data_IF_562426287487
#
_entry.id   IF_562426287487
#
_cell.length_a   1.000
_cell.length_b   1.000
_cell.length_c   1.000
_cell.angle_alpha   90.00
_cell.angle_beta   90.00
_cell.angle_gamma   90.00
#
_symmetry.space_group_name_H-M   'P 1'
#
loop_
_entity.id
_entity.type
_entity.pdbx_description
1 polymer ?
#
# COMPACT_ATOMS: atom_id res chain seq x y z
N UNK A 1 -38.35 5.45 34.68
CA UNK A 1 -37.32 5.93 34.17
C UNK A 1 -36.79 4.90 32.97
N UNK A 2 -35.67 5.29 32.20
CA UNK A 2 -36.01 4.33 30.81
C UNK A 2 -35.48 2.93 31.08
N UNK A 3 -35.82 2.46 30.63
CA UNK A 3 -35.31 0.66 30.73
C UNK A 3 -33.70 0.24 30.53
N UNK A 4 -32.99 1.12 29.59
CA UNK A 4 -31.83 1.26 29.28
C UNK A 4 -30.54 1.50 30.59
N UNK A 5 -31.79 2.60 31.46
CA UNK A 5 -30.78 2.61 32.50
C UNK A 5 -29.91 1.89 33.83
N UNK A 6 -30.46 0.46 33.62
CA UNK A 6 -29.85 -0.22 34.23
C UNK A 6 -29.48 -1.35 33.33
N UNK A 7 -29.13 -1.24 31.87
CA UNK A 7 -28.68 -2.23 30.85
C UNK A 7 -27.09 -1.88 30.94
N UNK A 8 -26.58 -2.83 31.71
CA UNK A 8 -25.07 -3.03 31.48
C UNK A 8 -24.61 -2.88 29.71
N UNK A 9 -23.94 -1.78 29.48
CA UNK A 9 -23.71 -1.99 28.04
C UNK A 9 -23.27 -3.59 27.80
N UNK A 10 -23.81 -4.26 26.18
CA UNK A 10 -22.86 -5.21 25.74
C UNK A 10 -21.41 -5.32 25.68
N UNK A 11 -20.71 -5.79 26.39
CA UNK A 11 -18.84 -5.99 26.64
C UNK A 11 -18.36 -5.43 25.16
N UNK A 12 -17.51 -4.49 25.15
CA UNK A 12 -17.24 -3.95 23.59
C UNK A 12 -15.92 -4.58 23.00
N UNK A 13 -16.47 -5.51 22.11
CA UNK A 13 -16.23 -6.72 21.16
C UNK A 13 -14.94 -5.61 21.24
N UNK A 14 -13.67 -6.18 21.70
CA UNK A 14 -12.32 -5.78 21.17
C UNK A 14 -12.14 -6.77 19.50
N UNK A 15 -12.57 -5.66 18.85
CA UNK A 15 -12.35 -5.99 17.27
C UNK A 15 -10.99 -6.42 17.04
N UNK A 16 -10.47 -7.94 17.25
CA UNK A 16 -10.10 -8.21 16.57
C UNK A 16 -9.40 -7.50 15.23
N UNK A 17 -8.85 -6.11 15.15
CA UNK A 17 -8.37 -5.21 13.89
C UNK A 17 -7.18 -5.78 13.52
N UNK A 18 -7.11 -7.00 12.30
CA UNK A 18 -6.85 -7.44 11.62
C UNK A 18 -6.50 -5.78 10.51
N UNK A 19 -5.54 -4.75 11.17
CA UNK A 19 -5.03 -4.60 10.58
C UNK A 19 -3.66 -5.06 9.65
N UNK A 20 -3.83 -4.73 8.20
CA UNK A 20 -3.08 -5.86 8.02
C UNK A 20 -1.85 -5.19 8.13
N UNK A 21 -1.19 -3.45 8.19
CA UNK A 21 -0.06 -2.69 8.41
C UNK A 21 0.25 -2.84 9.91
N UNK A 22 -0.37 -4.10 10.62
CA UNK A 22 0.11 -4.66 12.06
C UNK A 22 0.30 -5.71 12.39
N UNK A 23 0.73 -6.87 11.03
CA UNK A 23 0.60 -7.91 11.13
C UNK A 23 2.39 -8.38 11.60
N UNK A 24 2.21 -9.55 12.62
CA UNK A 24 3.70 -9.65 12.78
C UNK A 24 4.46 -9.90 11.60
N UNK A 25 6.07 -9.36 11.74
CA UNK A 25 6.57 -9.40 10.62
C UNK A 25 6.46 -8.23 9.35
N UNK A 26 6.07 -7.20 10.41
CA UNK A 26 6.01 -6.11 9.60
C UNK A 26 7.23 -4.79 10.85
N UNK A 27 6.49 -5.67 12.19
CA UNK A 27 7.43 -5.02 13.24
C UNK A 27 8.42 -5.96 14.06
N UNK A 28 7.96 -7.30 13.72
CA UNK A 28 8.69 -8.52 14.32
C UNK A 28 10.40 -8.47 14.24
N UNK A 29 11.18 -7.58 14.49
CA UNK A 29 12.25 -7.80 15.15
C UNK A 29 12.45 -6.42 15.67
N UNK A 30 12.13 -6.21 17.13
CA UNK A 30 12.84 -5.19 17.89
C UNK A 30 14.25 -5.10 18.61
N UNK A 31 14.98 -6.21 17.77
CA UNK A 31 16.42 -6.20 18.10
C UNK A 31 17.01 -6.52 16.83
N UNK A 32 16.77 -6.41 15.81
CA UNK A 32 17.45 -6.00 14.10
C UNK A 32 17.02 -4.48 13.91
N UNK A 33 17.44 -4.13 13.44
CA UNK A 33 17.67 -2.67 12.57
C UNK A 33 16.41 -2.80 11.82
N UNK A 34 15.31 -2.28 11.24
CA UNK A 34 14.64 -1.99 10.02
C UNK A 34 15.09 -2.31 8.73
N UNK A 35 16.31 -2.36 8.68
CA UNK A 35 17.30 -2.44 7.35
C UNK A 35 17.34 -3.79 7.53
N UNK A 36 17.79 -4.99 6.35
CA UNK A 36 18.14 -5.64 6.66
C UNK A 36 19.95 -6.19 5.97
N UNK A 37 20.63 -7.01 5.78
CA UNK A 37 21.57 -7.04 5.76
C UNK A 37 22.13 -6.32 4.53
N UNK A 38 21.13 -6.21 3.00
CA UNK A 38 21.12 -5.84 2.22
C UNK A 38 21.06 -4.33 1.83
N UNK A 39 20.75 -3.54 2.96
CA UNK A 39 20.87 -1.86 3.47
C UNK A 39 21.57 -1.87 5.10
N UNK A 40 23.13 -1.76 5.30
CA UNK A 40 23.49 -1.99 6.49
C UNK A 40 22.86 -0.33 6.78
N UNK A 41 23.03 0.62 6.30
CA UNK A 41 23.36 2.49 6.13
C UNK A 41 21.59 2.80 6.27
N UNK A 42 20.27 1.61 5.99
CA UNK A 42 19.28 2.49 6.40
C UNK A 42 18.68 3.26 5.00
N UNK A 43 19.85 3.81 4.17
CA UNK A 43 19.93 4.46 2.90
C UNK A 43 18.92 4.40 2.07
N UNK A 44 18.35 3.05 1.63
CA UNK A 44 17.20 2.64 0.74
C UNK A 44 16.31 2.52 0.89
N UNK A 45 15.87 2.07 2.90
CA UNK A 45 14.66 2.10 3.33
C UNK A 45 14.35 3.60 3.82
N UNK A 46 15.41 4.37 3.72
CA UNK A 46 14.99 6.35 4.10
C UNK A 46 14.74 6.52 2.66
N UNK A 47 15.07 6.48 0.99
CA UNK A 47 15.06 6.95 0.22
C UNK A 47 13.56 6.21 -0.20
N UNK A 48 12.89 4.66 -0.09
CA UNK A 48 11.56 3.99 0.09
C UNK A 48 10.91 4.66 0.49
N UNK A 49 10.81 5.41 1.45
CA UNK A 49 10.00 6.54 2.37
C UNK A 49 9.60 7.66 1.56
N UNK A 50 10.87 8.32 0.63
CA UNK A 50 10.54 10.00 0.40
C UNK A 50 9.88 9.43 -1.11
N UNK A 51 10.30 8.15 -1.97
CA UNK A 51 9.29 7.80 -3.01
C UNK A 51 7.58 7.70 -2.78
N UNK A 52 7.19 6.38 -1.50
CA UNK A 52 6.07 6.55 -1.10
C UNK A 52 5.65 7.80 -0.54
N UNK A 53 5.73 9.11 0.40
CA UNK A 53 5.55 9.86 -0.15
C UNK A 53 5.16 10.67 -1.60
N UNK A 54 5.94 11.04 -2.07
CA UNK A 54 6.33 11.69 -3.28
C UNK A 54 4.46 10.49 -4.71
N UNK A 55 4.67 9.70 -4.44
CA UNK A 55 3.48 8.64 -5.01
C UNK A 55 2.04 9.19 -4.07
N UNK A 56 2.23 9.07 -3.01
CA UNK A 56 1.10 9.56 -2.05
C UNK A 56 1.06 10.95 -2.48
N UNK A 57 1.39 12.03 -2.72
CA UNK A 57 1.28 13.51 -2.92
C UNK A 57 1.30 14.37 -4.14
N UNK A 58 2.03 13.70 -5.46
CA UNK A 58 2.33 14.23 -6.37
C UNK A 58 0.80 13.68 -7.31
N UNK A 59 0.18 12.48 -7.72
CA UNK A 59 -1.02 12.30 -7.98
C UNK A 59 -2.08 13.88 -8.09
N UNK A 60 -2.08 14.39 -6.90
CA UNK A 60 -2.92 15.05 -6.39
C UNK A 60 -2.75 16.80 -6.94
N UNK A 61 -1.72 16.63 -7.54
CA UNK A 61 -0.99 18.31 -8.42
C UNK A 61 -0.93 18.15 -10.05
N UNK A 62 -1.43 19.15 -10.78
CA UNK A 62 -1.69 19.13 -12.22
C UNK A 62 -0.22 18.40 -12.57
N UNK A 63 -0.15 17.72 -13.47
CA UNK A 63 0.59 16.92 -13.81
C UNK A 63 2.08 17.90 -14.54
N UNK A 64 1.95 19.03 -14.89
CA UNK A 64 2.86 20.06 -15.55
C UNK A 64 3.65 20.54 -14.24
N UNK A 65 3.01 20.55 -12.85
CA UNK A 65 3.92 20.72 -11.81
C UNK A 65 4.44 19.32 -11.01
N UNK A 66 3.99 18.66 -11.35
CA UNK A 66 4.45 17.34 -10.36
C UNK A 66 6.31 17.20 -10.02
N UNK A 67 7.03 17.48 -11.31
CA UNK A 67 8.25 17.18 -11.47
C UNK A 67 9.20 18.63 -10.71
N UNK A 68 8.81 19.65 -10.38
CA UNK A 68 9.21 20.57 -10.30
C UNK A 68 8.44 20.53 -8.46
N UNK A 69 7.65 19.95 -7.96
CA UNK A 69 7.17 19.62 -6.37
C UNK A 69 8.03 18.90 -6.34
N UNK A 70 8.19 17.90 -6.79
CA UNK A 70 9.47 16.18 -6.20
C UNK A 70 10.56 16.98 -6.53
N UNK A 71 11.50 17.72 -7.49
CA UNK A 71 12.53 18.25 -7.38
C UNK A 71 12.90 18.91 -6.02
N UNK A 72 11.94 20.01 -5.53
CA UNK A 72 11.99 20.67 -4.53
C UNK A 72 11.55 19.80 -3.05
N UNK A 73 10.60 18.75 -3.41
CA UNK A 73 10.63 17.74 -2.21
C UNK A 73 12.05 16.92 -1.50
N UNK A 74 12.54 16.82 -2.79
CA UNK A 74 13.83 16.21 -2.74
C UNK A 74 15.25 16.62 -2.49
N UNK A 75 14.93 17.83 -2.93
CA UNK A 75 16.08 19.21 -2.31
C UNK A 75 16.26 19.13 -1.10
N UNK A 76 15.45 18.99 0.02
CA UNK A 76 15.31 19.53 1.40
C UNK A 76 16.39 18.57 2.26
N UNK A 77 17.43 19.64 2.86
CA UNK A 77 18.33 18.94 3.57
C UNK A 77 18.50 17.80 4.28
N UNK A 78 17.03 17.46 4.80
CA UNK A 78 16.72 16.69 6.00
C UNK A 78 16.70 15.22 5.63
N UNK A 79 16.63 14.99 4.18
CA UNK A 79 16.84 14.10 3.53
C UNK A 79 17.86 13.21 3.19
N UNK A 80 18.94 14.00 4.03
CA UNK A 80 20.43 13.24 3.38
C UNK A 80 20.68 12.61 2.02
N UNK A 81 19.79 12.94 0.71
CA UNK A 81 20.05 12.40 -0.31
C UNK A 81 21.16 13.46 -0.99
N UNK A 82 22.19 12.67 -1.48
CA UNK A 82 23.47 13.07 -2.33
C UNK A 82 22.76 13.41 -3.94
N UNK A 83 22.81 14.99 -4.38
CA UNK A 83 22.27 15.26 -5.86
C UNK A 83 22.09 14.30 -6.62
N UNK A 84 23.12 12.84 -7.46
CA UNK A 84 22.99 12.45 -7.54
C UNK A 84 21.64 11.23 -7.46
N UNK A 85 21.36 10.77 -6.16
CA UNK A 85 20.25 10.05 -5.38
C UNK A 85 18.99 10.89 -5.94
N UNK A 86 19.25 12.23 -5.73
CA UNK A 86 18.10 13.06 -5.58
C UNK A 86 17.67 13.27 -7.43
N UNK A 87 18.33 13.19 -8.52
CA UNK A 87 17.93 12.79 -9.86
C UNK A 87 17.24 11.95 -10.22
N UNK A 88 18.21 10.47 -9.43
CA UNK A 88 17.84 9.31 -9.98
C UNK A 88 16.52 9.00 -9.28
N UNK A 89 16.13 9.56 -7.65
CA UNK A 89 14.81 9.44 -7.20
C UNK A 89 13.89 9.86 -7.92
N UNK A 90 13.91 11.05 -8.27
CA UNK A 90 13.07 11.93 -9.23
C UNK A 90 12.47 11.02 -10.48
N UNK A 91 13.73 10.54 -10.93
CA UNK A 91 13.12 9.63 -12.57
C UNK A 91 12.31 8.35 -12.40
N UNK A 92 12.82 7.97 -10.95
CA UNK A 92 12.11 6.72 -10.55
C UNK A 92 10.68 6.56 -10.09
N UNK A 93 10.62 8.00 -9.70
CA UNK A 93 9.09 8.30 -9.22
C UNK A 93 8.17 8.81 -10.71
N UNK A 94 8.87 9.44 -11.33
CA UNK A 94 7.75 10.06 -12.33
C UNK A 94 7.35 8.75 -13.43
N UNK A 95 8.76 8.01 -14.00
CA UNK A 95 8.48 6.43 -14.42
C UNK A 95 7.59 5.69 -13.12
N UNK A 96 7.51 5.88 -12.17
CA UNK A 96 5.75 5.02 -11.78
C UNK A 96 4.67 5.40 -12.09
N UNK A 97 4.77 7.18 -11.73
CA UNK A 97 3.48 8.04 -12.18
C UNK A 97 2.75 7.67 -13.67
N UNK A 98 3.83 7.23 -14.55
CA UNK A 98 3.49 7.28 -15.78
C UNK A 98 3.60 5.97 -16.00
N UNK A 99 3.68 5.00 -15.58
CA UNK A 99 3.44 3.07 -15.83
C UNK A 99 2.40 2.73 -16.54
N UNK A 100 2.37 2.19 -17.82
CA UNK A 100 1.05 2.48 -18.61
C UNK A 100 0.15 1.55 -17.76
N UNK A 101 0.25 0.39 -16.91
CA UNK A 101 -0.52 -0.03 -15.98
C UNK A 101 -0.96 0.89 -14.93
N UNK A 102 -0.48 1.46 -14.27
CA UNK A 102 -0.52 2.59 -12.81
C UNK A 102 -0.97 3.64 -13.35
N UNK A 103 -0.85 4.11 -14.63
CA UNK A 103 -0.82 5.25 -14.50
C UNK A 103 -2.70 6.27 -14.34
N UNK A 104 -3.52 5.10 -14.84
CA UNK A 104 -4.93 5.66 -14.26
C UNK A 104 -4.87 5.54 -12.74
N UNK A 105 -4.55 5.00 -12.11
CA UNK A 105 -4.45 5.16 -10.49
C UNK A 105 -3.70 6.28 -10.28
N UNK A 106 -3.18 6.92 -10.97
CA UNK A 106 -2.57 8.43 -10.37
C UNK A 106 -3.19 9.52 -11.48
N UNK A 107 -4.22 9.10 -11.69
CA UNK A 107 -5.61 10.02 -12.46
C UNK A 107 -6.31 10.99 -11.33
N UNK A 108 -6.98 11.56 -12.39
CA UNK A 108 -8.38 12.43 -11.40
C UNK A 108 -9.37 11.14 -10.47
N UNK A 109 -10.24 11.00 -9.82
CA UNK A 109 -10.70 9.84 -9.14
C UNK A 109 -10.27 9.22 -8.44
N UNK A 110 -8.63 8.42 -8.84
CA UNK A 110 -8.43 7.97 -7.48
C UNK A 110 -8.01 8.32 -5.92
N UNK A 111 -8.24 7.49 -5.12
CA UNK A 111 -8.26 7.67 -3.56
C UNK A 111 -6.75 7.31 -2.89
N UNK A 112 -6.12 8.46 -2.23
CA UNK A 112 -4.82 8.46 -1.78
C UNK A 112 -5.23 7.52 -0.33
N UNK A 113 -4.79 6.49 0.48
CA UNK A 113 -4.44 6.41 1.55
C UNK A 113 -5.90 5.87 1.70
N UNK A 114 -6.86 5.30 0.92
CA UNK A 114 -8.22 5.21 1.23
C UNK A 114 -8.16 3.74 2.13
N UNK A 115 -9.27 4.49 2.96
CA UNK A 115 -9.96 3.42 3.92
C UNK A 115 -10.51 1.90 3.34
N UNK A 116 -10.40 1.02 3.93
CA UNK A 116 -11.03 -0.61 3.64
C UNK A 116 -11.83 -0.91 5.34
N UNK A 117 -13.09 -1.48 4.85
CA UNK A 117 -13.67 -1.83 5.95
C UNK A 117 -14.73 -2.36 6.35
N UNK A 118 -14.74 -4.29 6.27
CA UNK A 118 -15.64 -4.77 6.77
C UNK A 118 -15.57 -6.09 7.31
N UNK A 119 -16.66 -6.89 6.51
CA UNK A 119 -16.29 -8.16 6.73
C UNK A 119 -16.65 -9.36 5.84
N UNK A 120 -15.13 -10.49 5.53
CA UNK A 120 -15.20 -11.36 5.25
C UNK A 120 -15.04 -12.59 5.92
N UNK A 121 -15.95 -13.56 5.40
CA UNK A 121 -16.21 -14.92 5.48
C UNK A 121 -16.07 -14.73 7.38
N UNK A 122 -17.00 -14.08 8.00
CA UNK A 122 -17.43 -13.56 9.25
C UNK A 122 -16.42 -13.14 10.34
N UNK A 123 -14.94 -13.09 9.78
CA UNK A 123 -14.00 -11.99 9.93
C UNK A 123 -13.97 -10.46 9.45
N UNK A 124 -13.91 -9.40 11.03
CA UNK A 124 -13.87 -8.27 10.85
C UNK A 124 -12.27 -7.43 10.31
N UNK A 125 -12.58 -7.04 8.95
CA UNK A 125 -11.38 -6.89 8.39
C UNK A 125 -11.80 -4.96 8.42
N UNK A 126 -10.10 -4.35 9.08
CA UNK A 126 -10.13 -3.03 8.30
C UNK A 126 -8.48 -2.66 8.34
N UNK A 127 -8.39 -1.64 6.78
CA UNK A 127 -7.38 -1.39 7.05
C UNK A 127 -7.02 0.54 5.75
N UNK A 128 -5.85 0.35 5.22
CA UNK A 128 -5.63 1.44 4.60
C UNK A 128 -5.04 0.61 3.07
N UNK A 129 -5.33 1.30 2.09
CA UNK A 129 -4.66 1.09 0.96
C UNK A 129 -4.17 2.15 0.80
N UNK A 130 -2.57 2.49 0.23
CA UNK A 130 -2.09 3.44 -0.50
C UNK A 130 -2.63 4.56 -1.51
N UNK A 131 -3.28 3.81 -2.75
CA UNK A 131 -3.70 4.19 -3.47
C UNK A 131 -5.01 3.39 -3.91
N UNK A 132 -6.10 3.54 -4.34
CA UNK A 132 -7.72 3.24 -5.16
C UNK A 132 -7.87 3.60 -5.85
N UNK A 133 -8.46 2.80 -6.99
CA UNK A 133 -9.23 3.80 -8.25
C UNK A 133 -10.10 2.42 -8.78
N UNK A 134 -11.36 3.40 -8.93
CA UNK A 134 -13.06 2.58 -8.84
C UNK A 134 -12.96 3.31 -10.31
N UNK A 135 -13.31 2.33 -11.10
CA UNK A 135 -13.79 2.51 -12.49
C UNK A 135 -15.14 1.59 -12.67
N UNK A 136 -16.09 1.74 -13.51
CA UNK A 136 -17.27 0.94 -13.72
C UNK A 136 -16.87 -0.55 -13.96
N UNK A 137 -15.82 -0.78 -14.78
CA UNK A 137 -15.43 -1.88 -15.09
C UNK A 137 -14.90 -2.78 -13.95
N UNK A 138 -13.56 -1.97 -13.26
CA UNK A 138 -12.45 -2.84 -12.37
C UNK A 138 -12.77 -1.92 -11.17
N UNK A 139 -11.90 -2.22 -10.25
CA UNK A 139 -11.26 -1.88 -8.91
C UNK A 139 -10.03 -2.23 -8.91
N UNK A 140 -9.18 -0.99 -9.15
CA UNK A 140 -7.45 -1.46 -8.98
C UNK A 140 -7.12 -1.51 -7.47
N UNK A 141 -6.33 -1.57 -6.39
CA UNK A 141 -5.44 -1.24 -5.70
C UNK A 141 -3.78 -1.55 -5.60
N UNK A 142 -3.23 -0.14 -5.18
CA UNK A 142 -1.71 0.09 -5.35
C UNK A 142 -1.56 -0.18 -3.59
N UNK A 143 -0.34 -1.34 -3.31
CA UNK A 143 0.21 -1.29 -1.93
C UNK A 143 1.73 -1.00 -2.10
N UNK A 144 2.28 0.26 -1.46
CA UNK A 144 3.68 0.46 -1.19
C UNK A 144 4.48 -0.27 -0.46
N UNK A 145 5.45 -1.03 -0.98
CA UNK A 145 6.37 -1.90 -0.10
C UNK A 145 7.75 -1.08 0.03
N UNK A 146 8.32 -0.23 0.97
CA UNK A 146 10.12 0.65 1.25
C UNK A 146 10.43 -0.53 1.80
N UNK A 147 10.49 -1.48 2.59
CA UNK A 147 11.15 -2.27 3.48
C UNK A 147 11.98 -3.32 2.92
N UNK A 148 11.93 -3.65 1.86
CA UNK A 148 12.59 -4.81 1.65
C UNK A 148 12.96 -4.73 0.22
N UNK A 149 13.98 -5.32 -0.65
CA UNK A 149 14.09 -5.68 -2.01
C UNK A 149 12.88 -5.77 -2.44
N UNK A 150 12.37 -5.88 -3.98
CA UNK A 150 11.52 -7.07 -4.57
C UNK A 150 11.93 -8.19 -4.74
N UNK A 151 11.14 -8.97 -4.83
CA UNK A 151 11.09 -10.28 -4.97
C UNK A 151 11.32 -10.35 -6.47
N UNK A 152 11.91 -11.58 -7.20
CA UNK A 152 11.99 -11.25 -9.18
C UNK A 152 10.43 -11.89 -9.33
N UNK A 153 9.83 -12.19 -9.26
CA UNK A 153 8.67 -13.17 -9.64
C UNK A 153 7.16 -12.69 -8.46
N UNK A 154 6.42 -12.77 -8.57
CA UNK A 154 4.90 -13.04 -8.17
C UNK A 154 4.82 -13.90 -7.00
N UNK A 155 5.33 -15.41 -7.51
CA UNK A 155 5.33 -16.37 -6.64
C UNK A 155 6.50 -16.31 -5.25
N UNK A 156 7.16 -15.72 -5.64
CA UNK A 156 8.22 -15.54 -4.22
C UNK A 156 7.62 -14.14 -3.39
N UNK A 157 6.87 -13.62 -3.61
CA UNK A 157 6.52 -12.54 -2.60
C UNK A 157 5.95 -13.10 -1.17
N UNK A 158 6.03 -12.25 -0.46
CA UNK A 158 6.10 -13.04 1.22
C UNK A 158 4.71 -13.23 1.13
N UNK A 159 4.34 -14.49 1.89
CA UNK A 159 2.50 -15.09 2.14
C UNK A 159 1.97 -13.75 2.54
N UNK A 160 2.68 -13.05 3.70
CA UNK A 160 1.87 -12.14 4.67
C UNK A 160 1.40 -10.85 3.02
N UNK A 161 2.19 -10.58 2.27
CA UNK A 161 1.35 -9.18 1.64
C UNK A 161 0.33 -9.85 0.57
N UNK A 162 0.73 -11.44 0.19
CA UNK A 162 -0.55 -12.19 -0.57
C UNK A 162 -2.00 -12.32 0.01
N UNK A 163 -2.28 -12.83 1.65
CA UNK A 163 -2.93 -12.64 2.34
C UNK A 163 -3.58 -11.43 2.43
N UNK A 164 -2.68 -10.52 2.85
CA UNK A 164 -3.30 -8.44 3.06
C UNK A 164 -3.67 -8.23 1.80
N UNK A 165 -3.62 -8.89 0.46
CA UNK A 165 -3.92 -8.02 -0.36
C UNK A 165 -5.03 -9.22 -0.87
N UNK A 166 -5.25 -10.60 -0.48
CA UNK A 166 -6.20 -11.47 -0.91
C UNK A 166 -7.74 -11.11 -0.15
N UNK A 167 -7.65 -10.72 1.39
CA UNK A 167 -8.46 -10.38 2.13
C UNK A 167 -8.96 -8.76 1.46
N UNK A 168 -8.24 -7.86 1.23
CA UNK A 168 -8.41 -7.00 0.41
C UNK A 168 -9.68 -6.70 -0.63
N UNK A 169 -9.03 -7.97 -1.24
CA UNK A 169 -9.52 -8.52 -3.00
C UNK A 169 -11.07 -8.71 -2.56
N UNK A 170 -11.03 -9.70 -1.45
CA UNK A 170 -12.19 -10.58 -1.03
C UNK A 170 -13.33 -9.52 -0.39
N UNK A 171 -12.87 -8.31 -0.06
CA UNK A 171 -13.73 -7.27 0.57
C UNK A 171 -14.42 -6.70 -0.50
N UNK A 172 -13.52 -5.91 -0.82
CA UNK A 172 -13.65 -5.08 -2.70
C UNK A 172 -14.51 -6.05 -3.49
N UNK A 173 -14.67 -7.43 -3.57
CA UNK A 173 -15.62 -7.89 -4.24
C UNK A 173 -16.62 -7.69 -4.13
N UNK A 174 -17.01 -7.88 -2.78
CA UNK A 174 -18.15 -7.85 -1.73
C UNK A 174 -18.80 -5.85 -2.09
N UNK A 175 -18.21 -5.35 -1.95
CA UNK A 175 -18.57 -3.85 -1.64
C UNK A 175 -18.99 -3.65 -3.76
N UNK A 176 -18.02 -3.95 -4.96
CA UNK A 176 -18.21 -3.65 -5.82
C UNK A 176 -18.57 -4.69 -6.82
N UNK A 177 -19.75 -5.40 -7.09
CA UNK A 177 -19.95 -6.62 -7.17
C UNK A 177 -19.72 -6.65 -8.92
N UNK A 178 -19.45 -7.46 -9.29
CA UNK A 178 -19.63 -7.66 -10.93
C UNK A 178 -17.98 -6.73 -11.64
N UNK A 179 -17.49 -6.12 -10.82
CA UNK A 179 -15.89 -5.41 -11.22
C UNK A 179 -15.19 -6.62 -10.90
N UNK A 180 -14.00 -6.25 -11.79
CA UNK A 180 -12.75 -7.48 -11.23
C UNK A 180 -12.24 -6.64 -10.14
N UNK A 181 -11.24 -6.64 -9.71
CA UNK A 181 -10.53 -5.90 -8.75
C UNK A 181 -9.18 -7.19 -8.71
N UNK A 182 -8.22 -5.85 -8.95
CA UNK A 182 -6.93 -5.86 -9.51
C UNK A 182 -6.25 -5.18 -8.38
N UNK A 183 -4.88 -6.32 -7.85
CA UNK A 183 -4.11 -5.93 -7.12
C UNK A 183 -2.60 -5.89 -6.97
N UNK A 184 -2.01 -4.64 -6.57
CA UNK A 184 -0.66 -4.37 -7.01
C UNK A 184 0.01 -4.17 -6.11
N UNK A 185 1.54 -4.63 -5.87
CA UNK A 185 2.49 -4.00 -5.19
C UNK A 185 3.69 -3.04 -5.86
N UNK A 186 4.15 -1.79 -5.28
CA UNK A 186 4.82 -1.26 -5.51
C UNK A 186 5.97 -1.02 -4.96
N UNK A 187 7.16 -1.52 -5.20
CA UNK A 187 8.13 -1.45 -4.25
C UNK A 187 9.07 -0.40 -4.97
N UNK A 188 9.34 0.21 -3.78
CA UNK A 188 9.65 1.54 -3.90
C UNK A 188 10.99 1.83 -3.35
N UNK A 189 11.68 0.35 -3.04
CA UNK A 189 13.03 0.24 -2.76
C UNK A 189 13.77 0.41 -4.36
N UNK A 190 13.09 -0.07 -5.71
CA UNK A 190 13.76 -0.05 -6.65
C UNK A 190 12.39 0.28 -7.88
N UNK A 191 11.83 0.92 -7.23
CA UNK A 191 10.88 1.57 -8.22
C UNK A 191 9.72 0.42 -9.47
N UNK A 192 10.02 -0.71 -8.71
CA UNK A 192 8.85 -1.71 -9.31
C UNK A 192 8.15 -1.89 -9.19
N UNK A 193 7.15 -1.80 -10.18
CA UNK A 193 5.51 -2.13 -9.77
C UNK A 193 5.41 -3.72 -10.25
N UNK A 194 4.32 -4.68 -9.69
CA UNK A 194 4.20 -5.75 -9.98
C UNK A 194 2.51 -6.46 -9.54
N UNK A 195 2.25 -6.64 -10.53
CA UNK A 195 0.87 -7.33 -10.63
C UNK A 195 0.69 -8.72 -9.98
N UNK A 196 -0.02 -8.71 -9.25
CA UNK A 196 -0.49 -10.21 -8.02
C UNK A 196 -1.31 -11.04 -9.31
N UNK A 197 -0.98 -12.03 -9.20
CA UNK A 197 -2.14 -13.13 -10.27
C UNK A 197 -2.99 -13.37 -9.54
N UNK A 198 -4.34 -13.44 -10.14
CA UNK A 198 -5.73 -13.20 -9.27
C UNK A 198 -5.41 -15.08 -8.65
N UNK A 199 -4.77 -16.05 -9.26
CA UNK A 199 -4.41 -17.50 -8.86
C UNK A 199 -3.64 -17.11 -7.45
N UNK A 200 -2.44 -16.48 -7.44
CA UNK A 200 -1.86 -16.66 -6.53
C UNK A 200 -3.04 -16.14 -5.22
N UNK A 201 -3.24 -15.08 -5.49
CA UNK A 201 -4.27 -14.12 -4.58
C UNK A 201 -5.64 -15.57 -4.08
N UNK A 202 -6.43 -16.19 -4.81
CA UNK A 202 -7.46 -17.19 -4.82
C UNK A 202 -6.81 -18.40 -3.34
N UNK A 203 -5.51 -18.05 -3.32
CA UNK A 203 -5.21 -19.77 -2.65
C UNK A 203 -4.66 -19.11 -1.24
N UNK A 204 -4.71 -17.23 -0.90
CA UNK A 204 -4.77 -16.80 0.28
C UNK A 204 -6.13 -16.19 0.59
N UNK A 205 -7.20 -16.62 0.00
CA UNK A 205 -8.60 -15.60 0.56
C UNK A 205 -8.64 -16.08 1.58
N UNK A 206 -9.37 -15.12 2.86
CA UNK A 206 -9.49 -15.58 4.06
C UNK A 206 -10.71 -16.65 4.42
N UNK A 207 -9.99 -17.46 5.18
CA UNK A 207 -10.59 -19.10 5.16
C UNK A 207 -11.87 -18.87 6.70
N UNK A 208 -12.93 -19.48 6.62
CA UNK A 208 -13.77 -19.49 7.57
C UNK A 208 -13.00 -20.76 8.72
#
# INVERSE_FOLDING_TARGET
>A
LPAWLGRAADPESVALTLSPSALPGEEETPTAAPHGRADPTGERFRRGRLIHALLQHLPEHPAAERRALAERFLARPGHGLTEADRTATLEEVLRLLEHPALVAAFGPGSLAEAPIAGMVNGQRLAGQVDRMLITPERVMILDYKTNRPPPSEAKDVPTLYLRQMAAYRALLRQIFPGREVQCWLVWTWSARAMELPQAALDRHEPSY
#
